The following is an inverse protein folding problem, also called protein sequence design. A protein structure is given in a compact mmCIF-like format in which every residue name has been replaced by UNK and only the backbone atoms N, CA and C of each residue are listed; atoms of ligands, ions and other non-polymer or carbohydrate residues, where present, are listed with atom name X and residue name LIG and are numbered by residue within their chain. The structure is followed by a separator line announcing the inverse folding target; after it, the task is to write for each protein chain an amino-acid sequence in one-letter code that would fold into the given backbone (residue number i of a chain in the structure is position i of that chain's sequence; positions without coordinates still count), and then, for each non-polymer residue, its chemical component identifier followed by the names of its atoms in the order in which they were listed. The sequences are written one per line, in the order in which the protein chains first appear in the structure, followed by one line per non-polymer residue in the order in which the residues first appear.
data_IF_978659154918
#
_entry.id   IF_978659154918
#
_cell.length_a   1.000
_cell.length_b   1.000
_cell.length_c   1.000
_cell.angle_alpha   90.00
_cell.angle_beta   90.00
_cell.angle_gamma   90.00
#
_symmetry.space_group_name_H-M   'P 1'
#
loop_
_entity.id
_entity.type
_entity.pdbx_description
1 polymer ?
#
# COMPACT_ATOMS: atom_id res chain seq x y z
N UNK A 1 1.25 -9.79 17.55
CA UNK A 1 0.73 -8.58 17.07
C UNK A 1 1.60 -7.88 15.77
N UNK A 2 3.15 -7.79 16.21
CA UNK A 2 4.01 -6.93 15.18
C UNK A 2 4.27 -8.00 13.97
N UNK A 3 4.40 -9.62 14.12
CA UNK A 3 5.37 -10.45 13.27
C UNK A 3 3.59 -10.72 12.15
N UNK A 4 2.19 -10.26 12.88
CA UNK A 4 1.13 -10.53 12.22
C UNK A 4 1.41 -9.36 10.91
N UNK A 5 1.57 -8.20 11.64
CA UNK A 5 1.07 -6.91 10.49
C UNK A 5 2.62 -6.62 9.79
N UNK A 6 3.58 -7.18 10.04
CA UNK A 6 5.15 -7.67 9.18
C UNK A 6 3.89 -8.45 7.70
N UNK A 7 3.69 -9.70 8.61
CA UNK A 7 3.41 -10.49 7.41
C UNK A 7 2.34 -10.00 6.54
N UNK A 8 1.40 -9.40 7.01
CA UNK A 8 -0.16 -9.00 6.38
C UNK A 8 0.59 -7.68 5.12
N UNK A 9 1.24 -6.86 5.75
CA UNK A 9 2.01 -5.85 5.00
C UNK A 9 3.22 -5.85 3.90
N UNK A 10 4.05 -6.93 3.96
CA UNK A 10 4.86 -8.17 2.88
C UNK A 10 3.82 -8.18 1.99
N UNK A 11 2.87 -9.19 1.74
CA UNK A 11 2.00 -9.88 1.41
C UNK A 11 1.12 -8.77 1.05
N UNK A 12 1.07 -7.86 1.25
CA UNK A 12 0.22 -6.49 0.17
C UNK A 12 1.16 -5.95 -0.44
N UNK A 13 2.10 -5.93 -0.19
CA UNK A 13 3.04 -5.82 -1.87
C UNK A 13 3.17 -6.63 -2.49
N UNK A 14 3.68 -8.05 -2.49
CA UNK A 14 3.53 -8.82 -3.55
C UNK A 14 1.86 -8.96 -4.12
N UNK A 15 1.23 -8.96 -3.47
CA UNK A 15 -0.13 -9.20 -3.95
C UNK A 15 -0.20 -7.96 -5.09
N UNK A 16 -0.12 -6.53 -4.38
CA UNK A 16 0.03 -5.36 -5.44
C UNK A 16 0.83 -5.52 -6.38
N UNK A 17 1.93 -6.16 -6.22
CA UNK A 17 2.91 -6.47 -8.21
C UNK A 17 2.35 -7.19 -8.66
N UNK A 18 1.33 -8.19 -8.14
CA UNK A 18 1.17 -9.54 -8.75
C UNK A 18 -0.16 -8.77 -9.42
N UNK A 19 -0.90 -8.07 -9.44
CA UNK A 19 -2.43 -7.56 -9.76
C UNK A 19 -2.03 -6.15 -10.85
N UNK A 20 -0.77 -5.65 -10.34
CA UNK A 20 0.27 -4.85 -11.51
C UNK A 20 0.26 -5.42 -12.53
N UNK A 21 1.21 -6.32 -12.37
CA UNK A 21 1.85 -7.53 -13.84
C UNK A 21 1.15 -7.92 -14.07
N UNK A 22 -0.04 -8.56 -13.58
CA UNK A 22 -1.39 -9.51 -14.59
C UNK A 22 -2.18 -8.52 -15.31
N UNK A 23 -2.57 -6.89 -14.87
CA UNK A 23 -3.22 -6.62 -15.30
C UNK A 23 -2.20 -5.76 -16.74
N UNK A 24 -1.22 -5.73 -16.39
CA UNK A 24 -0.45 -5.04 -17.58
C UNK A 24 0.01 -6.09 -18.71
N UNK A 25 0.01 -6.91 -18.23
CA UNK A 25 0.27 -8.12 -19.31
C UNK A 25 -1.02 -8.37 -20.40
N UNK A 26 -1.85 -7.78 -19.62
CA UNK A 26 -3.89 -8.34 -19.76
C UNK A 26 -3.70 -7.05 -20.89
N UNK A 27 -3.32 -5.83 -20.99
CA UNK A 27 -3.74 -4.44 -22.04
C UNK A 27 -4.16 -3.63 -20.84
N UNK A 28 -4.05 -3.81 -19.22
CA UNK A 28 -5.06 -3.14 -18.47
C UNK A 28 -6.78 -3.61 -18.71
N UNK A 29 -7.12 -4.78 -19.35
CA UNK A 29 -8.15 -5.36 -19.27
C UNK A 29 -8.71 -6.05 -17.48
N UNK A 30 -8.97 -4.64 -16.72
CA UNK A 30 -9.93 -5.43 -15.83
C UNK A 30 -11.10 -6.44 -15.98
N UNK A 31 -11.39 -6.56 -16.86
CA UNK A 31 -12.28 -7.90 -17.17
C UNK A 31 -11.76 -8.84 -16.85
N UNK A 32 -10.74 -9.47 -17.45
CA UNK A 32 -10.11 -10.60 -17.37
C UNK A 32 -9.96 -11.22 -16.31
N UNK A 33 -10.19 -12.30 -16.07
CA UNK A 33 -10.90 -13.01 -15.26
C UNK A 33 -9.53 -13.69 -13.90
N UNK A 34 -8.34 -13.44 -14.86
CA UNK A 34 -7.29 -13.14 -13.92
C UNK A 34 -7.01 -11.69 -13.16
N UNK A 35 -7.10 -10.99 -13.78
CA UNK A 35 -6.82 -9.51 -13.32
C UNK A 35 -7.89 -9.40 -11.82
N UNK A 36 -9.36 -9.68 -12.39
CA UNK A 36 -10.47 -10.17 -11.18
C UNK A 36 -9.71 -10.28 -10.06
N UNK A 37 -9.08 -11.85 -9.97
CA UNK A 37 -8.71 -12.98 -9.33
C UNK A 37 -7.38 -12.30 -8.25
N UNK A 38 -6.41 -11.36 -9.28
CA UNK A 38 -5.18 -10.66 -8.54
C UNK A 38 -5.68 -9.40 -7.78
N UNK A 39 -6.84 -8.84 -8.12
CA UNK A 39 -7.14 -7.79 -7.48
C UNK A 39 -8.30 -8.04 -6.01
N UNK A 40 -9.08 -9.20 -6.27
CA UNK A 40 -9.78 -9.65 -5.24
C UNK A 40 -8.37 -10.69 -4.19
N UNK A 41 -7.43 -11.22 -4.19
CA UNK A 41 -6.60 -11.54 -3.17
C UNK A 41 -6.05 -10.44 -2.89
N UNK A 42 -5.40 -9.13 -3.14
CA UNK A 42 -4.75 -7.68 -2.77
C UNK A 42 -5.69 -7.40 -1.62
N UNK A 43 -7.47 -7.34 -2.40
CA UNK A 43 -8.24 -6.84 -1.41
C UNK A 43 -8.39 -7.71 -0.10
N UNK A 44 -9.01 -9.17 -0.24
CA UNK A 44 -8.60 -10.07 0.73
C UNK A 44 -7.88 -9.71 1.63
N UNK A 45 -6.13 -9.49 1.43
CA UNK A 45 -5.58 -9.18 2.05
C UNK A 45 -5.75 -7.15 2.78
N UNK A 46 -6.33 -6.90 2.18
CA UNK A 46 -6.52 -5.06 2.79
C UNK A 46 -7.51 -5.05 3.46
N UNK A 47 -8.71 -6.40 3.69
CA UNK A 47 -9.55 -6.76 4.72
C UNK A 47 -8.88 -6.90 5.93
N UNK A 48 -7.83 -8.63 5.81
CA UNK A 48 -7.08 -8.71 6.76
C UNK A 48 -6.62 -7.55 8.08
N UNK A 49 -5.86 -6.81 6.63
CA UNK A 49 -5.25 -5.37 7.51
C UNK A 49 -5.82 -4.52 8.36
N UNK A 50 -7.04 -4.35 7.80
CA UNK A 50 -7.92 -3.70 8.23
C UNK A 50 -8.46 -4.47 9.73
N UNK A 51 -8.90 -5.64 9.77
CA UNK A 51 -9.29 -6.36 10.65
C UNK A 51 -8.32 -6.45 12.25
N UNK A 52 -6.76 -6.67 11.37
CA UNK A 52 -5.51 -6.61 12.39
C UNK A 52 -5.73 -5.45 13.15
N UNK A 53 -5.55 -4.15 12.43
CA UNK A 53 -6.03 -2.70 12.97
C UNK A 53 -7.17 -2.96 13.95
N UNK A 54 -8.34 -2.85 13.47
CA UNK A 54 -9.73 -3.19 14.16
C UNK A 54 -9.89 -3.80 15.50
N UNK A 55 -9.06 -5.11 15.61
CA UNK A 55 -9.11 -5.51 16.79
C UNK A 55 -8.03 -4.71 18.19
N UNK A 56 -7.44 -3.97 17.75
CA UNK A 56 -6.87 -3.03 18.52
C UNK A 56 -7.59 -1.67 18.79
N UNK A 57 -8.59 -1.06 17.40
CA UNK A 57 -9.42 -0.03 17.83
C UNK A 57 -10.24 -0.29 16.74
N UNK A 58 -11.33 -0.64 16.99
CA UNK A 58 -12.77 -1.17 16.47
C UNK A 58 -13.28 0.16 15.74
N UNK A 59 -13.15 1.00 16.29
CA UNK A 59 -13.92 2.04 15.69
C UNK A 59 -12.70 3.00 14.42
N UNK A 60 -11.64 1.83 14.10
CA UNK A 60 -10.74 2.69 12.80
C UNK A 60 -10.57 1.50 11.62
N UNK A 61 -11.76 0.35 12.07
CA UNK A 61 -11.08 -1.32 11.08
C UNK A 61 -11.68 -0.38 9.81
N UNK A 62 -13.11 0.51 9.42
CA UNK A 62 -13.67 0.95 8.16
C UNK A 62 -12.42 2.31 7.84
N UNK A 63 -12.75 2.78 8.75
CA UNK A 63 -11.64 4.39 8.12
C UNK A 63 -10.98 4.06 7.74
N UNK A 64 -10.08 3.05 8.14
CA UNK A 64 -8.99 2.34 7.69
C UNK A 64 -8.68 1.39 6.51
N UNK A 65 -9.70 0.92 6.08
CA UNK A 65 -9.94 -0.10 4.76
C UNK A 65 -10.58 0.91 3.63
N UNK A 66 -11.40 1.72 4.31
CA UNK A 66 -11.65 3.16 2.97
C UNK A 66 -10.33 3.41 3.01
N UNK A 67 -9.89 4.09 3.66
CA UNK A 67 -8.47 4.92 3.03
C UNK A 67 -7.63 3.63 2.33
N UNK A 68 -6.96 2.56 2.97
CA UNK A 68 -6.28 2.17 2.23
C UNK A 68 -6.68 0.94 0.70
N UNK A 69 -8.04 1.63 0.28
CA UNK A 69 -8.79 1.07 -0.39
C UNK A 69 -8.60 1.98 -1.73
N UNK A 70 -8.26 3.56 -1.30
CA UNK A 70 -7.87 4.68 -2.13
C UNK A 70 -6.66 4.75 -2.53
N UNK A 71 -5.28 4.33 -1.77
CA UNK A 71 -4.32 3.99 -2.34
C UNK A 71 -3.89 3.26 -3.21
N UNK A 72 -4.73 2.14 -3.07
CA UNK A 72 -4.53 0.86 -4.57
C UNK A 72 -4.88 1.35 -5.84
N UNK A 73 -6.19 2.53 -5.55
CA UNK A 73 -6.66 3.37 -6.88
C UNK A 73 -5.62 4.25 -7.43
N UNK A 74 -4.75 4.91 -6.78
CA UNK A 74 -3.64 5.77 -7.01
C UNK A 74 -2.39 5.14 -7.83
N UNK A 75 -1.89 3.95 -7.23
CA UNK A 75 -1.10 3.31 -8.09
C UNK A 75 -1.29 2.27 -9.26
N UNK A 76 -2.86 1.81 -8.95
CA UNK A 76 -3.40 1.73 -10.37
C UNK A 76 -3.54 2.60 -11.39
N UNK A 77 -3.80 4.00 -11.26
CA UNK A 77 -4.01 5.36 -12.01
C UNK A 77 -2.50 5.55 -12.85
N UNK A 78 -1.38 5.20 -12.12
CA UNK A 78 0.39 5.44 -12.15
C UNK A 78 0.54 4.66 -13.38
N UNK A 79 -0.08 3.56 -12.56
CA UNK A 79 0.15 2.24 -13.34
C UNK A 79 -0.52 2.52 -15.05
N UNK A 80 -1.66 2.69 -15.13
CA UNK A 80 -2.12 3.25 -16.16
C UNK A 80 -1.50 4.18 -17.33
N UNK A 81 -1.27 5.49 -16.68
CA UNK A 81 -0.91 6.39 -17.09
C UNK A 81 0.81 6.40 -17.78
N UNK A 82 1.52 5.55 -16.66
CA UNK A 82 2.70 4.93 -17.33
C UNK A 82 2.17 3.91 -18.80
N UNK A 83 1.44 3.11 -18.31
CA UNK A 83 1.28 2.40 -20.12
C UNK A 83 0.29 2.68 -21.16
N UNK A 84 -0.38 4.06 -20.92
CA UNK A 84 -0.39 4.88 -22.19
C UNK A 84 0.19 5.71 -22.14
N UNK A 85 0.60 6.07 -21.70
CA UNK A 85 1.72 7.63 -21.79
C UNK A 85 1.15 8.90 -21.64
N UNK A 86 -0.05 8.72 -20.47
CA UNK A 86 -0.99 9.83 -19.80
C UNK A 86 -0.10 10.45 -18.51
N UNK A 87 1.04 11.37 -19.38
CA UNK A 87 1.55 11.71 -18.04
C UNK A 87 0.75 13.38 -17.44
N UNK A 88 -0.53 13.46 -17.34
CA UNK A 88 -1.11 14.25 -16.80
C UNK A 88 -1.85 13.40 -15.79
N UNK A 89 -1.90 12.14 -16.03
CA UNK A 89 -2.35 10.96 -15.14
C UNK A 89 -1.66 10.72 -14.23
N UNK A 90 -0.26 10.47 -14.59
CA UNK A 90 0.68 9.91 -14.08
C UNK A 90 1.06 11.22 -12.73
N UNK A 91 1.20 12.22 -12.91
CA UNK A 91 1.23 13.21 -12.55
C UNK A 91 0.14 13.86 -10.84
N UNK A 92 -1.04 13.69 -11.45
CA UNK A 92 -2.14 13.37 -10.67
C UNK A 92 -1.93 12.11 -9.50
N UNK A 93 -1.79 11.19 -10.18
CA UNK A 93 -1.28 9.92 -9.26
C UNK A 93 -0.29 9.78 -8.46
N UNK A 94 0.79 10.58 -8.66
CA UNK A 94 1.83 10.87 -7.59
C UNK A 94 1.36 12.51 -6.54
N UNK A 95 0.48 13.06 -7.09
CA UNK A 95 -0.16 14.27 -6.44
C UNK A 95 -0.90 13.74 -5.50
N UNK A 96 -1.61 12.57 -5.71
CA UNK A 96 -2.79 12.28 -4.87
C UNK A 96 -2.02 10.81 -3.96
N UNK A 97 -0.70 10.13 -4.29
CA UNK A 97 0.50 9.57 -3.05
C UNK A 97 0.60 10.49 -2.41
N UNK A 98 0.78 11.71 -2.56
CA UNK A 98 1.34 12.29 -1.22
C UNK A 98 0.09 13.19 -0.59
N UNK A 99 -0.80 13.42 -0.99
CA UNK A 99 -1.96 13.67 -0.28
C UNK A 99 -2.20 12.70 0.29
N UNK A 100 -2.24 11.20 -0.18
CA UNK A 100 -2.73 9.77 0.57
C UNK A 100 -1.69 9.96 1.72
N UNK A 101 -0.44 10.01 2.03
CA UNK A 101 0.52 9.80 2.66
C UNK A 101 0.39 11.08 4.11
N UNK A 102 -0.27 11.70 3.88
CA UNK A 102 -0.83 12.87 4.98
C UNK A 102 -1.98 12.62 5.34
N UNK A 103 -2.89 12.12 4.60
CA UNK A 103 -4.31 11.80 5.02
C UNK A 103 -4.18 10.86 5.84
N UNK A 104 -3.37 9.55 5.47
CA UNK A 104 -3.00 7.94 6.12
C UNK A 104 -1.95 8.34 7.53
N UNK A 105 -1.10 9.15 7.66
CA UNK A 105 -0.63 9.62 8.75
C UNK A 105 -1.47 10.75 9.59
N UNK A 106 -2.43 11.24 9.70
CA UNK A 106 -3.76 11.74 10.11
C UNK A 106 -4.70 10.62 11.02
N UNK A 107 -5.17 9.93 9.69
CA UNK A 107 -5.87 8.45 10.55
C UNK A 107 -5.13 7.75 11.22
N UNK A 108 -3.84 6.94 11.15
CA UNK A 108 -3.03 6.90 12.22
C UNK A 108 -2.75 7.15 13.79
N UNK A 109 -2.44 8.50 13.27
CA UNK A 109 -2.22 9.66 14.38
C UNK A 109 -3.37 10.06 15.50
N UNK A 110 -4.74 9.92 14.81
CA UNK A 110 -5.72 10.26 15.91
C UNK A 110 -6.55 8.71 16.50
N UNK A 111 -5.35 7.82 16.33
CA UNK A 111 -5.79 6.53 16.94
C UNK A 111 -4.58 5.38 18.05
N UNK A 112 -3.34 6.35 17.23
CA UNK A 112 -2.31 6.20 18.13
C UNK A 112 -1.41 7.38 18.16
N UNK A 113 -1.89 8.56 19.22
CA UNK A 113 -1.29 9.74 19.46
C UNK A 113 0.08 9.85 19.31
N UNK A 114 1.13 8.52 19.85
CA UNK A 114 2.39 8.33 20.03
C UNK A 114 2.85 8.36 18.69
N UNK A 115 2.36 7.99 17.23
CA UNK A 115 2.96 8.07 15.94
C UNK A 115 2.38 9.44 15.83
N UNK A 116 3.17 10.52 15.46
CA UNK A 116 2.78 11.84 14.65
C UNK A 116 2.70 11.65 13.29
N UNK A 117 1.02 12.34 12.88
CA UNK A 117 1.11 11.78 11.63
C UNK A 117 2.51 12.89 10.17
N UNK A 118 2.67 13.54 10.48
CA UNK A 118 4.39 13.94 9.42
C UNK A 118 5.22 13.00 9.68
N UNK A 119 5.08 12.50 10.78
CA UNK A 119 6.38 11.16 11.02
C UNK A 119 5.64 10.15 10.15
N UNK A 120 4.62 9.65 10.41
CA UNK A 120 3.74 8.73 9.78
C UNK A 120 4.10 8.74 8.11
N UNK A 121 3.57 9.97 7.85
CA UNK A 121 3.78 10.42 6.54
C UNK A 121 4.81 10.23 5.78
N UNK A 122 6.21 10.94 6.08
CA UNK A 122 7.23 11.05 6.39
C UNK A 122 8.46 9.89 5.81
N UNK A 123 8.05 8.45 7.13
CA UNK A 123 8.42 7.01 7.21
C UNK A 123 7.68 6.42 5.34
N UNK A 124 6.39 6.22 5.46
CA UNK A 124 5.80 6.19 3.83
C UNK A 124 6.54 6.85 2.24
N UNK A 125 7.29 7.56 2.39
CA UNK A 125 8.18 8.14 1.22
C UNK A 125 9.13 7.33 0.61
N UNK A 126 9.97 6.71 1.10
CA UNK A 126 11.27 5.84 0.60
C UNK A 126 10.20 4.51 -0.04
N UNK A 127 9.12 4.07 0.55
CA UNK A 127 7.91 2.81 0.33
C UNK A 127 7.10 2.82 -1.08
N UNK A 128 6.50 4.52 -1.19
CA UNK A 128 5.81 4.77 -2.29
C UNK A 128 7.17 5.37 -3.76
N UNK A 129 8.09 5.68 -3.52
CA UNK A 129 9.07 5.52 -4.74
C UNK A 129 9.37 4.32 -4.63
N UNK A 130 9.64 3.85 -4.14
CA UNK A 130 9.99 1.95 -4.31
C UNK A 130 8.52 1.70 -5.11
N UNK A 131 7.64 1.51 -4.76
CA UNK A 131 6.63 0.92 -6.01
C UNK A 131 6.72 1.70 -7.30
N UNK A 132 6.65 2.92 -7.10
CA UNK A 132 6.42 3.22 -8.33
C UNK A 132 8.06 2.70 -8.99
N UNK A 133 9.54 2.43 -8.73
CA UNK A 133 10.14 2.23 -9.36
C UNK A 133 9.71 0.42 -9.88
N UNK A 134 8.50 0.06 -9.21
CA UNK A 134 8.68 -1.56 -9.54
C UNK A 134 7.43 -1.64 -11.05
N UNK A 135 6.88 -0.33 -10.51
CA UNK A 135 5.83 -0.22 -11.76
C UNK A 135 6.17 0.67 -13.08
N UNK A 136 7.25 1.22 -13.21
CA UNK A 136 7.86 2.03 -14.09
C UNK A 136 8.45 0.14 -14.81
N UNK A 137 9.39 -0.39 -14.32
CA UNK A 137 9.84 -1.44 -14.63
C UNK A 137 8.72 -2.85 -15.06
N UNK A 138 7.38 -2.89 -14.85
CA UNK A 138 6.99 -3.67 -14.66
C UNK A 138 6.77 -3.32 -16.58
N UNK A 139 6.11 -2.08 -16.55
CA UNK A 139 5.41 -1.72 -17.71
C UNK A 139 6.47 -1.44 -18.74
N UNK A 140 8.02 -0.82 -18.49
CA UNK A 140 9.09 -1.48 -19.41
C UNK A 140 9.29 -2.34 -20.08
N UNK A 141 8.72 -3.51 -19.53
CA UNK A 141 8.87 -4.83 -19.34
C UNK A 141 10.92 -5.36 -19.09
N UNK A 142 11.76 -4.59 -18.61
CA UNK A 142 12.97 -4.60 -18.59
C UNK A 142 13.27 -5.68 -17.11
N UNK A 143 12.61 -6.60 -16.80
CA UNK A 143 12.85 -7.74 -15.82
C UNK A 143 13.51 -7.64 -14.46
N UNK A 144 13.48 -6.16 -14.47
CA UNK A 144 13.52 -5.81 -13.00
C UNK A 144 12.59 -5.69 -12.02
N UNK A 145 11.36 -5.72 -12.25
CA UNK A 145 9.80 -5.56 -11.42
C UNK A 145 10.04 -6.51 -10.20
N UNK A 146 10.09 -7.51 -10.17
CA UNK A 146 10.57 -8.26 -8.73
C UNK A 146 11.58 -8.17 -7.82
N UNK A 147 12.85 -7.67 -8.24
CA UNK A 147 13.85 -7.06 -7.56
C UNK A 147 13.77 -5.72 -6.83
N UNK A 148 12.60 -4.66 -8.10
CA UNK A 148 12.53 -3.74 -7.22
C UNK A 148 11.10 -3.73 -5.87
N UNK A 149 10.30 -5.04 -6.82
CA UNK A 149 9.23 -4.81 -5.80
C UNK A 149 9.83 -5.71 -3.91
N UNK A 150 10.60 -6.61 -4.34
CA UNK A 150 11.36 -6.87 -2.54
C UNK A 150 11.68 -5.86 -2.71
N UNK A 151 12.75 -4.89 -2.94
CA UNK A 151 13.39 -3.78 -2.24
C UNK A 151 11.92 -3.19 -1.40
N UNK A 152 10.54 -2.67 -2.16
CA UNK A 152 9.53 -2.51 -1.85
C UNK A 152 8.83 -2.84 -0.39
N UNK A 153 9.03 -4.61 -0.49
CA UNK A 153 8.42 -5.24 0.72
C UNK A 153 9.45 -5.31 1.51
N UNK A 154 10.97 -4.63 1.63
CA UNK A 154 12.15 -4.76 2.92
C UNK A 154 11.52 -3.66 3.59
N UNK A 155 10.60 -2.69 3.01
CA UNK A 155 10.29 -1.29 4.29
C UNK A 155 9.55 -2.03 4.86
N UNK A 156 8.46 -3.11 4.69
CA UNK A 156 7.49 -3.24 5.79
C UNK A 156 7.76 -4.08 6.92
N UNK A 157 8.77 -5.02 7.50
CA UNK A 157 9.41 -5.26 8.63
C UNK A 157 9.48 -3.69 9.62
N UNK A 158 10.29 -2.16 9.34
CA UNK A 158 10.16 -1.31 9.66
C UNK A 158 8.87 -0.82 10.04
N UNK A 159 7.96 -0.74 8.94
CA UNK A 159 6.45 -0.18 9.14
C UNK A 159 5.44 -1.00 10.29
N UNK A 160 5.90 -2.06 9.85
CA UNK A 160 5.01 -3.20 10.98
C UNK A 160 5.82 -3.18 12.63
N UNK A 161 6.71 -2.67 12.84
CA UNK A 161 7.62 -2.60 13.98
C UNK A 161 6.98 -0.94 14.41
N UNK A 162 6.71 0.06 13.99
CA UNK A 162 6.92 1.57 13.72
C UNK A 162 5.11 1.14 14.77
N UNK A 163 4.37 0.82 13.76
CA UNK A 163 3.01 0.74 13.88
C UNK A 163 3.12 -0.33 14.97
N UNK A 164 3.32 -1.47 15.55
CA UNK A 164 3.16 -2.51 16.80
C UNK A 164 3.83 -1.83 17.76
N UNK A 165 4.68 -1.15 17.71
CA UNK A 165 5.18 0.00 18.80
C UNK A 165 4.25 0.71 19.08
N UNK A 166 4.12 1.75 18.57
CA UNK A 166 2.85 2.94 18.68
C UNK A 166 1.62 2.10 19.27
N UNK A 167 1.10 1.05 18.84
CA UNK A 167 -0.17 0.41 19.38
C UNK A 167 -0.20 -0.24 20.79
N UNK A 168 1.19 -0.81 20.97
CA UNK A 168 1.42 -1.29 22.37
C UNK A 168 1.71 -0.32 23.32
N UNK A 169 2.53 0.95 23.02
CA UNK A 169 2.52 1.82 23.96
C UNK A 169 1.68 2.66 24.30
N UNK A 170 0.34 2.83 23.44
CA UNK A 170 -1.04 3.26 23.37
C UNK A 170 -1.85 2.47 24.24
N UNK A 171 -1.43 0.88 23.84
CA UNK A 171 -2.59 0.23 25.07
C UNK A 171 -1.95 -0.31 26.15
N UNK A 172 -0.54 -0.20 26.64
CA UNK A 172 -0.15 -0.46 27.40
C UNK A 172 0.49 -2.01 27.22
N UNK A 173 -0.03 -2.57 26.10
CA UNK A 173 0.74 -3.98 25.98
C UNK A 173 2.04 -4.36 26.32
N UNK A 174 2.63 -5.08 27.48
CA UNK A 174 3.78 -5.88 27.73
C UNK A 174 4.54 -6.38 26.73
#
# INVERSE_FOLDING_TARGET
MRSGLTYLLTEHVYAAGIAVTTAVSKGGDMNDATVKAAVEALDANSVALSEAVGSAYPDAEQPFLESWRQHIGFFVDYTLGKATDDQAKVDKAKTDLDGYRTSFGQLINSVVPELPAGAVAQELQPHVQSLFDAIDSVVAGDGQAFAKLRTAAEHMPMTAATLAGGIAENKKLS
#
